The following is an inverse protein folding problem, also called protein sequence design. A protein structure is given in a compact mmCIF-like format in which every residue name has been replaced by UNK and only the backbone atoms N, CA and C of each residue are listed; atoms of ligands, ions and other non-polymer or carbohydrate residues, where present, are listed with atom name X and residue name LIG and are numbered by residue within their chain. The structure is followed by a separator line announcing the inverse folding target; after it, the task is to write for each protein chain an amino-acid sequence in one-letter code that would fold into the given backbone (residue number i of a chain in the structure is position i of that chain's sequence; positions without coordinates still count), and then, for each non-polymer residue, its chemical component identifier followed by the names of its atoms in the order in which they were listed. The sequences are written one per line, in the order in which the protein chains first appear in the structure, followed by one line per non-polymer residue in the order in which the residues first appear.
data_IF_113557248630
#
_entry.id   IF_113557248630
#
_cell.length_a   1.000
_cell.length_b   1.000
_cell.length_c   1.000
_cell.angle_alpha   90.00
_cell.angle_beta   90.00
_cell.angle_gamma   90.00
#
_symmetry.space_group_name_H-M   'P 1'
#
loop_
_entity.id
_entity.type
_entity.pdbx_description
1 polymer ?
#
# COMPACT_ATOMS: atom_id res chain seq x y z
N UNK A 1 13.32 -3.76 -9.77
CA UNK A 1 12.58 -3.41 -11.24
C UNK A 1 10.95 -3.57 -10.81
N UNK A 2 10.55 -2.66 -11.25
CA UNK A 2 9.12 -3.44 -10.83
C UNK A 2 8.17 -3.06 -12.09
N UNK A 3 7.77 -3.65 -12.03
CA UNK A 3 6.86 -4.09 -13.24
C UNK A 3 5.43 -3.88 -13.23
N UNK A 4 4.69 -2.92 -13.80
CA UNK A 4 3.41 -2.33 -13.48
C UNK A 4 2.43 -2.79 -14.43
N UNK A 5 1.56 -2.53 -14.13
CA UNK A 5 -0.16 -3.07 -14.83
C UNK A 5 0.16 -2.86 -15.95
N UNK A 6 0.43 -1.84 -16.61
CA UNK A 6 0.22 -1.50 -18.56
C UNK A 6 1.43 -2.55 -18.70
N UNK A 7 2.10 -2.54 -17.87
CA UNK A 7 3.41 -3.66 -18.63
C UNK A 7 4.71 -3.05 -18.55
N UNK A 8 4.73 -1.82 -18.30
CA UNK A 8 5.86 -0.75 -18.03
C UNK A 8 6.87 -1.27 -16.97
N UNK A 9 7.70 -1.37 -17.25
CA UNK A 9 8.91 -1.17 -15.93
C UNK A 9 9.08 -0.29 -15.88
N UNK A 10 9.96 0.26 -14.27
CA UNK A 10 10.40 0.64 -13.56
C UNK A 10 11.46 0.85 -12.71
N UNK A 11 12.35 1.26 -12.32
CA UNK A 11 13.23 0.86 -10.78
C UNK A 11 12.29 1.24 -9.57
N UNK A 12 12.49 0.42 -8.86
CA UNK A 12 11.95 0.78 -7.16
C UNK A 12 12.17 1.74 -6.91
N UNK A 13 11.86 2.54 -6.15
CA UNK A 13 12.38 4.23 -5.62
C UNK A 13 12.15 4.02 -3.93
N UNK A 14 12.77 3.54 -3.23
CA UNK A 14 12.02 3.99 -2.08
C UNK A 14 11.45 5.34 -1.68
N UNK A 15 12.66 5.85 -2.40
CA UNK A 15 11.55 7.28 -1.76
C UNK A 15 9.82 7.79 -2.52
N UNK A 16 9.71 6.68 -3.63
CA UNK A 16 8.13 6.96 -3.83
C UNK A 16 7.77 6.33 -3.00
N UNK A 17 7.74 4.92 -2.33
CA UNK A 17 7.01 4.09 -0.96
C UNK A 17 6.92 4.77 -0.48
N UNK A 18 7.93 5.92 0.12
CA UNK A 18 7.73 6.56 1.55
C UNK A 18 6.67 7.54 0.83
N UNK A 19 6.67 8.25 0.29
CA UNK A 19 5.72 9.49 -0.12
C UNK A 19 4.21 8.64 -0.29
N UNK A 20 4.40 7.90 -1.11
CA UNK A 20 2.98 6.88 -0.68
C UNK A 20 2.55 6.78 0.62
N UNK A 21 3.28 6.62 1.52
CA UNK A 21 3.00 6.33 2.94
C UNK A 21 2.86 7.48 3.33
N UNK A 22 3.69 8.13 3.09
CA UNK A 22 3.26 9.64 4.12
C UNK A 22 2.49 10.07 3.37
N UNK A 23 1.76 9.81 2.01
CA UNK A 23 0.55 11.00 1.74
C UNK A 23 -0.65 10.01 2.81
N UNK A 24 -0.59 8.93 2.73
CA UNK A 24 -1.89 7.82 2.92
C UNK A 24 -2.08 8.41 4.81
N UNK A 25 -0.70 8.40 5.73
CA UNK A 25 -0.72 8.81 6.67
C UNK A 25 -1.32 10.66 7.15
N UNK A 26 -1.56 11.09 6.00
CA UNK A 26 -1.30 12.74 6.47
C UNK A 26 -2.32 13.11 7.73
N UNK A 27 -2.14 13.47 8.61
CA UNK A 27 -3.07 14.30 9.42
C UNK A 27 -3.76 12.87 10.21
N UNK A 28 -3.15 11.56 9.84
CA UNK A 28 -3.35 10.39 11.09
C UNK A 28 -2.51 10.65 12.34
N UNK A 29 -2.72 10.31 13.72
CA UNK A 29 -1.49 10.26 14.77
C UNK A 29 -1.11 9.30 14.48
N UNK A 30 -0.04 9.17 13.13
CA UNK A 30 1.23 8.29 13.27
C UNK A 30 2.52 9.46 13.29
N UNK A 31 4.00 8.95 14.14
CA UNK A 31 4.31 10.11 13.37
C UNK A 31 5.33 9.67 12.31
N UNK A 32 6.19 10.65 12.37
CA UNK A 32 6.89 10.01 11.04
C UNK A 32 8.23 8.90 11.42
N UNK A 33 8.72 9.23 12.56
CA UNK A 33 9.45 7.74 12.53
C UNK A 33 8.84 6.17 12.73
N UNK A 34 7.49 6.41 12.87
CA UNK A 34 6.69 5.19 12.64
C UNK A 34 6.62 4.84 11.15
N UNK A 35 5.97 5.84 10.42
CA UNK A 35 6.19 5.79 8.99
C UNK A 35 7.56 5.32 8.08
N UNK A 36 8.68 5.78 9.28
CA UNK A 36 9.51 5.31 8.52
C UNK A 36 10.02 3.42 8.31
N UNK A 37 9.53 3.77 9.60
CA UNK A 37 10.23 2.09 9.83
C UNK A 37 9.28 0.95 9.28
N UNK A 38 8.50 1.86 8.62
CA UNK A 38 6.93 0.94 7.99
C UNK A 38 7.68 0.65 6.35
N UNK A 39 8.15 2.22 6.08
CA UNK A 39 8.59 2.35 4.64
C UNK A 39 10.29 1.19 4.73
N UNK A 40 10.96 1.47 5.75
CA UNK A 40 12.22 0.28 5.80
C UNK A 40 11.68 -1.71 6.08
N UNK A 41 10.63 -1.75 6.85
CA UNK A 41 10.21 -2.94 6.99
C UNK A 41 9.64 -3.50 5.38
N UNK A 42 9.02 -2.45 4.71
CA UNK A 42 8.60 -3.23 3.50
C UNK A 42 10.02 -2.92 2.52
N UNK A 43 10.63 -2.26 2.43
CA UNK A 43 11.89 -2.21 1.62
C UNK A 43 12.42 -3.22 1.84
N UNK A 44 12.73 -3.60 3.19
CA UNK A 44 13.32 -4.91 3.16
C UNK A 44 12.71 -6.66 3.22
N UNK A 45 11.52 -6.31 3.33
CA UNK A 45 10.61 -7.49 2.31
C UNK A 45 11.01 -7.58 1.15
N UNK A 46 10.88 -6.61 0.33
CA UNK A 46 11.12 -6.63 -0.81
C UNK A 46 12.46 -7.07 -1.24
N UNK A 47 13.26 -6.59 -0.41
CA UNK A 47 14.95 -6.94 -0.91
C UNK A 47 14.44 -8.65 -0.96
N UNK A 48 14.13 -9.56 0.23
CA UNK A 48 14.09 -10.22 0.61
C UNK A 48 13.39 -11.10 -0.05
N UNK A 49 12.79 -10.62 -0.96
CA UNK A 49 12.02 -11.47 -2.17
C UNK A 49 12.96 -12.10 -2.73
N UNK A 50 14.41 -11.82 -3.34
CA UNK A 50 15.35 -11.68 -4.09
C UNK A 50 14.87 -12.23 -5.59
N UNK A 51 13.37 -10.84 -6.15
CA UNK A 51 13.37 -11.38 -7.58
C UNK A 51 13.98 -10.15 -8.06
N UNK A 52 14.06 -9.82 -9.16
CA UNK A 52 14.97 -9.18 -10.21
C UNK A 52 13.71 -8.35 -10.75
N UNK A 53 12.26 -8.71 -10.86
CA UNK A 53 11.75 -8.32 -11.13
C UNK A 53 10.00 -8.58 -9.97
N UNK A 54 9.80 -7.03 -9.62
CA UNK A 54 8.76 -7.30 -9.09
C UNK A 54 7.38 -6.49 -9.22
N UNK A 55 6.02 -7.28 -9.01
CA UNK A 55 4.87 -6.52 -10.08
C UNK A 55 4.52 -5.59 -8.83
N UNK A 56 4.20 -4.59 -9.42
CA UNK A 56 3.63 -3.46 -8.32
C UNK A 56 2.38 -3.93 -7.59
N UNK A 57 1.74 -4.87 -7.76
CA UNK A 57 0.43 -5.47 -6.92
C UNK A 57 1.23 -5.76 -5.50
N UNK A 58 2.33 -6.62 -5.91
CA UNK A 58 2.73 -7.13 -4.60
C UNK A 58 3.17 -6.31 -3.46
N UNK A 59 3.92 -4.80 -3.94
CA UNK A 59 4.28 -3.76 -3.39
C UNK A 59 2.63 -3.25 -2.93
N UNK A 60 2.10 -3.10 -3.69
CA UNK A 60 1.31 -2.77 -2.95
C UNK A 60 0.46 -3.40 -2.01
N UNK A 61 0.04 -4.43 -1.95
CA UNK A 61 -0.49 -5.41 -0.94
C UNK A 61 0.38 -5.62 0.34
N UNK A 62 2.08 -5.16 -0.03
CA UNK A 62 2.39 -5.07 0.98
C UNK A 62 2.12 -3.99 1.97
N UNK A 63 1.96 -2.65 1.26
CA UNK A 63 1.49 -1.55 2.13
C UNK A 63 0.39 -1.67 2.70
N UNK A 64 -0.55 -2.15 1.67
CA UNK A 64 -1.94 -2.40 2.15
C UNK A 64 -1.78 -3.17 3.66
N UNK A 65 -0.93 -4.39 3.77
CA UNK A 65 -1.35 -5.07 4.72
C UNK A 65 -0.29 -4.52 6.10
N UNK A 66 0.23 -3.71 5.99
CA UNK A 66 0.76 -2.84 6.80
C UNK A 66 0.02 -1.66 7.55
N UNK A 67 -0.59 -0.73 6.49
CA UNK A 67 -1.57 -0.10 6.43
C UNK A 67 -2.92 -0.74 7.27
N UNK A 68 -2.84 -1.62 6.79
CA UNK A 68 -4.53 -2.19 7.72
C UNK A 68 -4.18 -2.49 9.39
N UNK A 69 -3.17 -2.60 9.98
CA UNK A 69 -2.67 -3.06 10.95
C UNK A 69 -2.66 -1.40 11.72
N UNK A 70 -2.13 -0.71 11.25
CA UNK A 70 -1.56 0.98 11.40
C UNK A 70 -2.39 1.92 11.55
N UNK A 71 -3.59 2.00 10.58
CA UNK A 71 -4.53 3.13 10.35
C UNK A 71 -5.46 2.68 9.86
N UNK A 72 -6.65 2.43 10.23
CA UNK A 72 -7.68 1.93 8.97
C UNK A 72 -8.01 3.13 7.93
N UNK A 73 -8.21 4.52 8.39
CA UNK A 73 -8.50 5.91 7.04
C UNK A 73 -6.80 5.40 6.25
N UNK A 74 -5.81 5.26 6.99
CA UNK A 74 -4.80 4.93 5.82
C UNK A 74 -4.64 4.01 4.85
N UNK A 75 -4.96 2.97 5.65
CA UNK A 75 -6.00 1.76 4.69
C UNK A 75 -6.69 1.85 3.56
N UNK A 76 -7.80 2.74 3.83
CA UNK A 76 -8.95 3.00 2.80
C UNK A 76 -8.42 3.85 1.97
N UNK A 77 -7.27 5.01 1.89
CA UNK A 77 -6.69 6.28 1.11
C UNK A 77 -6.12 5.42 0.09
N UNK A 78 -5.34 4.83 0.64
CA UNK A 78 -4.51 4.25 -0.05
C UNK A 78 -4.56 3.30 -1.05
N UNK A 79 -5.96 2.03 -0.47
CA UNK A 79 -6.37 1.59 -1.25
C UNK A 79 -7.19 2.21 -2.79
N UNK A 80 -7.84 3.10 -1.95
CA UNK A 80 -8.50 4.00 -2.94
C UNK A 80 -7.39 4.12 -4.18
N UNK A 81 -6.70 4.81 -4.27
CA UNK A 81 -5.55 5.59 -5.32
C UNK A 81 -4.61 4.25 -5.62
N UNK A 82 -4.25 3.14 -5.13
CA UNK A 82 -3.55 2.08 -5.81
C UNK A 82 -4.33 1.54 -6.78
N UNK A 83 -5.59 1.20 -5.87
CA UNK A 83 -5.91 -0.23 -6.85
C UNK A 83 -6.44 0.48 -8.52
N UNK A 84 -6.77 1.62 -8.21
CA UNK A 84 -7.53 2.40 -8.94
C UNK A 84 -9.01 2.04 -9.31
N UNK A 85 -9.44 1.35 -8.45
CA UNK A 85 -10.96 0.66 -8.08
C UNK A 85 -11.64 0.47 -9.62
N UNK A 86 -11.22 0.43 -10.33
CA UNK A 86 -11.57 -0.13 -11.66
C UNK A 86 -12.83 -0.71 -11.64
N UNK A 87 -13.44 -1.70 -10.25
CA UNK A 87 -14.24 -2.46 -10.27
C UNK A 87 -14.85 -2.48 -9.07
N UNK A 88 -15.98 -1.37 -8.89
CA UNK A 88 -16.57 -0.62 -7.99
C UNK A 88 -16.62 -1.90 -6.88
N UNK A 89 -16.94 -3.05 -7.10
CA UNK A 89 -17.36 -4.01 -6.33
C UNK A 89 -15.81 -4.11 -5.58
N UNK A 90 -14.46 -4.51 -5.64
CA UNK A 90 -13.57 -4.49 -5.64
C UNK A 90 -13.26 -3.43 -4.41
N UNK A 91 -13.65 -2.02 -4.90
CA UNK A 91 -13.41 -1.12 -3.38
C UNK A 91 -14.60 -1.43 -2.56
N UNK A 92 -15.92 -2.12 -2.73
CA UNK A 92 -17.00 -2.34 -1.64
C UNK A 92 -16.45 -3.52 -0.78
N UNK A 93 -15.66 -4.62 -1.46
CA UNK A 93 -15.17 -5.37 -0.57
C UNK A 93 -14.45 -4.93 0.14
N UNK A 94 -13.01 -3.84 -0.07
CA UNK A 94 -12.34 -3.53 0.81
C UNK A 94 -12.70 -2.54 2.06
N UNK A 95 -13.88 -2.08 1.85
CA UNK A 95 -14.22 -1.25 2.80
C UNK A 95 -15.34 -2.38 4.07
N UNK A 96 -15.67 -3.54 2.90
CA UNK A 96 -16.52 -4.50 3.94
C UNK A 96 -15.76 -5.39 5.04
N UNK A 97 -14.57 -5.70 4.36
CA UNK A 97 -13.31 -5.98 5.05
C UNK A 97 -12.92 -5.81 6.51
N UNK A 98 -13.27 -3.73 5.97
CA UNK A 98 -12.81 -3.49 7.15
C UNK A 98 -13.81 -2.87 8.03
N UNK A 99 -14.86 -3.01 7.39
CA UNK A 99 -16.46 -2.43 8.46
C UNK A 99 -16.70 -3.73 9.25
N UNK A 100 -16.43 -4.71 8.51
CA UNK A 100 -17.08 -6.03 8.60
C UNK A 100 -18.46 -6.21 8.72
N UNK A 101 -19.04 -5.30 9.18
CA UNK A 101 -20.35 -5.39 9.06
C UNK A 101 -21.55 -3.70 8.78
N UNK A 102 -20.53 -3.79 8.00
CA UNK A 102 -21.22 -2.35 7.98
C UNK A 102 -22.10 -2.60 6.69
N UNK A 103 -22.60 -3.70 6.71
CA UNK A 103 -23.34 -3.82 5.65
C UNK A 103 -24.35 -3.83 5.96
N UNK A 104 -24.75 -3.30 5.26
CA UNK A 104 -25.82 -3.07 5.95
C UNK A 104 -26.58 -3.12 4.94
#
# INVERSE_FOLDING_TARGET
TVLKKNGRRSPFEREKLARSLFTALKKRPIDSNTTEKVVSKISRELEEMGQSEIQSSVIGKLVMDHLKELDKIAYIRFASVYTNFKEIEEFGDYIGEFDGNKKK
#
